data_IF_338097665242
#
_entry.id   IF_338097665242
#
_cell.length_a   1.000
_cell.length_b   1.000
_cell.length_c   1.000
_cell.angle_alpha   90.00
_cell.angle_beta   90.00
_cell.angle_gamma   90.00
#
_symmetry.space_group_name_H-M   'P 1'
#
loop_
_entity.id
_entity.type
_entity.pdbx_description
1 polymer ?
#
# COMPACT_ATOMS: atom_id res chain seq x y z
N UNK A 1 12.10 8.90 -9.04
CA UNK A 1 11.65 7.45 -8.64
C UNK A 1 11.77 6.37 -9.75
N UNK A 2 11.90 5.66 -8.90
CA UNK A 2 11.98 4.48 -9.74
C UNK A 2 10.87 4.34 -11.10
N UNK A 3 11.28 3.83 -11.79
CA UNK A 3 9.95 3.23 -13.33
C UNK A 3 9.19 2.39 -12.46
N UNK A 4 7.87 2.42 -12.71
CA UNK A 4 6.65 1.95 -12.46
C UNK A 4 6.39 1.56 -10.64
N UNK A 5 6.82 2.59 -10.03
CA UNK A 5 7.10 2.34 -8.43
C UNK A 5 5.72 2.85 -7.95
N UNK A 6 4.82 3.38 -8.46
CA UNK A 6 3.19 4.21 -7.90
C UNK A 6 2.70 2.39 -8.27
N UNK A 7 3.24 1.44 -9.21
CA UNK A 7 2.35 0.19 -9.44
C UNK A 7 2.18 -0.54 -7.77
N UNK A 8 2.68 -0.58 -7.06
CA UNK A 8 3.21 -1.44 -5.41
C UNK A 8 1.97 -0.92 -5.06
N UNK A 9 1.35 0.48 -5.00
CA UNK A 9 0.19 0.88 -4.46
C UNK A 9 -0.68 0.77 -5.21
N UNK A 10 -1.14 0.32 -6.37
CA UNK A 10 -2.20 0.16 -7.12
C UNK A 10 -2.23 -1.51 -6.74
N UNK A 11 -1.51 -2.19 -6.66
CA UNK A 11 -1.18 -3.65 -6.37
C UNK A 11 -1.66 -4.30 -5.04
N UNK A 12 -1.00 -3.57 -4.05
CA UNK A 12 -1.67 -4.04 -2.57
C UNK A 12 -2.89 -3.07 -2.62
N UNK A 13 -3.32 -2.40 -3.19
CA UNK A 13 -5.26 -1.52 -3.34
C UNK A 13 -6.09 -2.73 -3.96
N UNK A 14 -5.63 -3.23 -4.62
CA UNK A 14 -6.16 -4.79 -5.60
C UNK A 14 -6.25 -5.51 -4.89
N UNK A 15 -5.03 -6.05 -4.40
CA UNK A 15 -4.88 -7.52 -3.36
C UNK A 15 -5.51 -6.72 -1.83
N UNK A 16 -5.94 -6.09 -1.76
CA UNK A 16 -6.84 -5.89 -0.53
C UNK A 16 -8.13 -5.80 -0.40
N UNK A 17 -8.40 -5.95 -2.13
CA UNK A 17 -10.14 -5.95 -2.76
C UNK A 17 -10.32 -7.23 -2.43
N UNK A 18 -9.37 -8.27 -2.44
CA UNK A 18 -9.47 -9.76 -2.74
C UNK A 18 -9.71 -10.63 -1.10
N UNK A 19 -10.71 -11.16 -1.42
CA UNK A 19 -11.48 -11.84 -0.20
C UNK A 19 -10.23 -13.07 -0.15
N UNK A 20 -9.39 -14.08 -0.47
CA UNK A 20 -8.42 -15.03 -0.25
C UNK A 20 -7.41 -14.62 0.03
N UNK A 21 -6.67 -13.15 -0.46
CA UNK A 21 -5.91 -12.85 0.41
C UNK A 21 -5.81 -12.10 1.61
N UNK A 22 -6.99 -11.56 1.95
CA UNK A 22 -7.42 -10.79 3.37
C UNK A 22 -7.58 -11.87 4.47
N UNK A 23 -7.63 -12.91 3.79
CA UNK A 23 -8.35 -14.68 4.60
C UNK A 23 -6.57 -15.30 5.35
N UNK A 24 -5.93 -15.00 3.80
CA UNK A 24 -4.37 -15.55 4.24
C UNK A 24 -3.09 -14.63 5.14
N UNK A 25 -4.04 -13.24 4.82
CA UNK A 25 -2.99 -12.62 5.81
C UNK A 25 -3.58 -12.45 7.43
N UNK A 26 -4.68 -12.61 6.99
CA UNK A 26 -5.23 -12.37 8.54
C UNK A 26 -4.56 -14.19 9.74
N UNK A 27 -4.44 -14.90 8.83
CA UNK A 27 -4.20 -16.19 9.25
C UNK A 27 -2.78 -15.92 10.47
N UNK A 28 -2.58 -17.02 11.51
CA UNK A 28 -1.38 -16.96 12.50
C UNK A 28 -0.07 -17.05 11.65
N UNK A 29 -0.46 -18.30 10.71
CA UNK A 29 0.75 -18.52 10.20
C UNK A 29 1.70 -17.75 9.09
N UNK A 30 0.65 -16.45 8.93
CA UNK A 30 1.12 -15.14 8.44
C UNK A 30 1.51 -14.55 8.65
N UNK A 31 0.59 -14.13 10.48
CA UNK A 31 0.98 -12.70 10.88
C UNK A 31 2.99 -13.70 11.92
N UNK A 32 3.08 -15.06 12.61
CA UNK A 32 4.29 -15.02 12.69
C UNK A 32 5.57 -15.32 11.20
N UNK A 33 4.97 -15.62 10.09
CA UNK A 33 6.19 -15.07 9.17
C UNK A 33 6.35 -13.56 9.17
N UNK A 34 5.65 -12.86 9.20
CA UNK A 34 5.55 -11.09 9.31
C UNK A 34 6.77 -11.06 10.10
N UNK A 35 6.43 -11.06 11.58
CA UNK A 35 6.37 -10.88 12.72
C UNK A 35 8.13 -11.24 12.50
N UNK A 36 8.80 -12.46 12.09
CA UNK A 36 10.06 -13.01 11.95
C UNK A 36 10.64 -12.10 10.80
N UNK A 37 9.84 -11.94 9.77
CA UNK A 37 10.55 -11.00 8.62
C UNK A 37 10.80 -9.65 8.95
N UNK A 38 10.33 -9.12 9.46
CA UNK A 38 10.00 -7.36 9.79
C UNK A 38 11.64 -7.55 10.31
N UNK A 39 12.43 -5.98 9.75
CA UNK A 39 13.54 -6.07 10.40
C UNK A 39 13.42 -5.09 11.19
N UNK A 40 14.79 -5.08 12.22
CA UNK A 40 14.59 -4.66 13.82
C UNK A 40 14.26 -3.08 13.89
N UNK A 41 14.86 -2.70 12.19
CA UNK A 41 14.52 -1.05 12.20
C UNK A 41 13.54 -0.50 11.77
N UNK A 42 12.59 -1.37 10.80
CA UNK A 42 11.60 -0.76 10.13
C UNK A 42 10.66 -0.89 11.59
N UNK A 43 9.52 -0.06 11.23
CA UNK A 43 7.97 0.53 12.12
C UNK A 43 7.14 -0.33 12.21
N UNK A 44 6.93 -1.24 12.60
CA UNK A 44 6.25 -2.83 12.82
C UNK A 44 4.86 -2.25 13.20
N UNK A 45 4.23 -1.39 13.00
CA UNK A 45 3.12 -0.52 13.29
C UNK A 45 2.61 0.23 11.83
N UNK A 46 2.18 -0.33 10.80
CA UNK A 46 1.66 0.15 9.60
C UNK A 46 0.82 1.26 9.66
N UNK A 47 0.04 1.70 10.65
CA UNK A 47 -0.69 2.65 10.94
C UNK A 47 0.58 4.15 11.15
N UNK A 48 1.64 3.57 11.78
CA UNK A 48 2.60 5.00 11.73
C UNK A 48 3.95 4.63 10.98
N UNK A 49 3.23 4.10 9.80
CA UNK A 49 4.34 3.95 8.60
C UNK A 49 4.40 4.67 7.29
N UNK A 50 5.58 5.65 6.98
CA UNK A 50 5.22 7.03 6.04
C UNK A 50 4.94 6.39 4.58
N UNK A 51 4.92 5.36 4.53
CA UNK A 51 4.93 4.35 2.99
C UNK A 51 3.43 4.34 2.89
N UNK A 52 2.67 4.89 3.85
CA UNK A 52 0.81 4.42 4.02
C UNK A 52 0.52 5.97 4.09
N UNK A 53 1.01 6.52 5.74
CA UNK A 53 0.72 7.98 5.80
C UNK A 53 0.85 9.08 4.98
N UNK A 54 1.85 8.78 4.35
CA UNK A 54 2.82 10.30 3.47
C UNK A 54 2.56 11.39 3.69
N UNK A 55 2.69 11.73 4.74
CA UNK A 55 2.66 12.99 5.97
C UNK A 55 3.07 14.40 5.33
N UNK A 56 4.37 14.18 4.80
CA UNK A 56 4.75 15.28 3.89
C UNK A 56 4.14 15.52 2.59
N UNK A 57 3.94 16.58 2.65
CA UNK A 57 3.00 16.99 1.96
C UNK A 57 3.15 17.01 0.40
N UNK A 58 4.67 17.45 0.20
CA UNK A 58 5.52 17.37 -0.86
C UNK A 58 6.20 16.24 -1.42
N UNK A 59 5.86 15.37 -0.66
CA UNK A 59 6.35 13.87 -0.85
C UNK A 59 4.93 13.54 -1.45
N UNK A 60 3.71 13.11 -0.89
CA UNK A 60 2.53 12.98 -1.07
C UNK A 60 1.98 13.42 -2.42
N UNK A 61 2.80 15.19 -2.74
CA UNK A 61 1.78 15.61 -3.97
C UNK A 61 3.02 14.84 -5.25
N UNK A 62 3.99 15.01 -4.80
CA UNK A 62 5.26 14.23 -6.24
C UNK A 62 4.68 12.50 -6.50
N UNK A 63 4.12 11.94 -5.65
CA UNK A 63 3.57 10.46 -5.46
C UNK A 63 2.71 10.67 -6.51
N UNK A 64 1.06 11.59 -6.02
CA UNK A 64 0.37 11.68 -6.74
C UNK A 64 0.46 11.78 -8.72
N UNK A 65 1.94 12.85 -8.51
CA UNK A 65 1.94 13.20 -9.53
C UNK A 65 2.47 11.90 -10.85
N UNK A 66 3.37 11.41 -10.41
CA UNK A 66 4.01 10.14 -10.58
C UNK A 66 2.92 9.24 -11.02
N UNK A 67 1.90 9.06 -10.14
CA UNK A 67 0.56 8.15 -10.11
C UNK A 67 0.00 8.48 -11.20
N UNK A 68 -0.24 10.07 -11.68
CA UNK A 68 -1.27 9.83 -12.68
C UNK A 68 -0.49 10.02 -14.34
N UNK A 69 1.09 10.03 -13.84
CA UNK A 69 1.67 10.09 -15.51
C UNK A 69 1.73 8.86 -16.08
N UNK A 70 1.61 7.43 -14.85
CA UNK A 70 1.54 6.23 -14.97
C UNK A 70 0.54 5.39 -15.58
N UNK A 71 -0.93 6.31 -14.98
CA UNK A 71 -1.95 5.83 -14.79
C UNK A 71 -2.69 5.20 -16.17
N UNK A 72 -2.22 5.51 -17.07
CA UNK A 72 -2.15 4.90 -18.72
C UNK A 72 -2.28 3.68 -18.60
N UNK A 73 -1.28 3.20 -17.68
CA UNK A 73 -0.46 1.86 -18.27
C UNK A 73 -1.30 0.53 -17.05
N UNK A 74 -2.56 0.84 -16.14
CA UNK A 74 -3.22 0.30 -15.59
C UNK A 74 -4.33 -0.37 -16.26
N UNK A 75 -4.47 -1.46 -15.97
CA UNK A 75 -5.91 -2.29 -16.95
C UNK A 75 -7.66 -1.58 -16.26
N UNK A 76 -8.46 -0.88 -16.94
CA UNK A 76 -9.61 -0.24 -16.46
C UNK A 76 -9.29 1.06 -16.08
N UNK A 77 -10.76 1.85 -15.52
CA UNK A 77 -10.65 3.38 -14.89
C UNK A 77 -9.60 3.31 -13.83
N UNK A 78 -8.31 3.65 -13.73
CA UNK A 78 -7.63 3.37 -12.20
C UNK A 78 -8.12 4.55 -11.18
N UNK A 79 -8.77 4.20 -9.94
CA UNK A 79 -8.85 4.58 -9.20
C UNK A 79 -7.82 5.83 -8.92
N UNK A 80 -8.71 7.09 -8.23
CA UNK A 80 -7.61 7.96 -7.57
C UNK A 80 -6.51 7.52 -6.68
N UNK A 81 -5.42 8.63 -6.93
CA UNK A 81 -4.26 8.18 -5.98
C UNK A 81 -4.51 8.29 -4.53
N UNK A 82 -5.34 9.28 -4.01
CA UNK A 82 -6.63 9.15 -2.52
C UNK A 82 -7.30 8.24 -2.40
N UNK A 83 -8.33 7.36 -3.20
CA UNK A 83 -8.62 6.34 -3.12
C UNK A 83 -7.89 4.99 -2.88
N UNK A 84 -6.48 4.94 -3.60
CA UNK A 84 -5.55 4.09 -3.17
C UNK A 84 -5.27 4.13 -2.04
N UNK A 85 -4.69 5.12 -1.53
CA UNK A 85 -4.27 5.46 -0.03
C UNK A 85 -5.38 5.16 1.25
N UNK A 86 -6.54 5.91 0.70
CA UNK A 86 -7.69 5.63 1.99
C UNK A 86 -8.11 4.22 2.06
N UNK A 87 -8.02 3.20 1.14
CA UNK A 87 -8.57 2.31 0.77
C UNK A 87 -7.26 1.11 2.03
N UNK A 88 -6.22 1.59 1.57
CA UNK A 88 -4.89 0.68 2.18
C UNK A 88 -4.76 1.44 3.51
N UNK A 89 -5.01 2.30 3.80
CA UNK A 89 -5.19 3.14 5.32
C UNK A 89 -6.39 2.79 6.14
N UNK A 90 -7.49 2.29 5.78
CA UNK A 90 -8.71 1.03 6.55
C UNK A 90 -8.28 -0.14 6.96
N UNK A 91 -7.11 -0.43 5.89
CA UNK A 91 -6.82 -1.88 6.44
C UNK A 91 -5.72 -2.23 7.26
N UNK A 92 -4.56 -1.30 7.20
CA UNK A 92 -3.56 -0.87 8.38
C UNK A 92 -3.95 -1.59 9.87
N UNK A 93 -4.54 -1.58 10.26
CA UNK A 93 -4.72 -1.92 11.17
C UNK A 93 -5.05 -3.78 11.74
N UNK A 94 -5.64 -4.20 10.25
CA UNK A 94 -5.75 -5.27 10.50
C UNK A 94 -4.62 -6.03 9.68
N UNK A 95 -3.46 -5.66 9.38
CA UNK A 95 -2.39 -6.20 8.77
C UNK A 95 -1.15 -5.93 9.50
#
# INVERSE_FOLDING_TARGET
MPVNFMRHYYDVYCLLADASVKEFIGTDAYKDHKAKRFRKADEPDLTRNEAFLLSDAETRKAYADAYAKSRALYYREPALFDDILARISRRLPEL
#
